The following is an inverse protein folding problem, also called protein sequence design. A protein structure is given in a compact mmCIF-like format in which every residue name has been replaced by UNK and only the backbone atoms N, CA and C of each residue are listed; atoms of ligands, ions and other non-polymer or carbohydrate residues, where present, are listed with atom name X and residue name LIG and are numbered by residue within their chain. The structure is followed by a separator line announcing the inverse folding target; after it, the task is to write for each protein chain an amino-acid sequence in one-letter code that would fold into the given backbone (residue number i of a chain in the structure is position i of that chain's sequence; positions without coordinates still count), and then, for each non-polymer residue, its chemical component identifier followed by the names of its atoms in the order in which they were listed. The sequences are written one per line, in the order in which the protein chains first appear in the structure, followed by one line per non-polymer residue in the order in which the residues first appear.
data_IF_275894700820
#
_entry.id   IF_275894700820
#
_cell.length_a   1.000
_cell.length_b   1.000
_cell.length_c   1.000
_cell.angle_alpha   90.00
_cell.angle_beta   90.00
_cell.angle_gamma   90.00
#
_symmetry.space_group_name_H-M   'P 1'
#
loop_
_entity.id
_entity.type
_entity.pdbx_description
1 polymer ?
#
# COMPACT_ATOMS: atom_id res chain seq x y z
N UNK A 1 -1.40 -0.25 -13.92
CA UNK A 1 -1.82 -1.26 -13.61
C UNK A 1 -1.07 -1.20 -11.84
N UNK A 2 -1.87 -1.90 -10.76
CA UNK A 2 -1.38 -2.37 -9.74
C UNK A 2 0.10 -2.51 -9.15
N UNK A 3 0.45 -2.28 -8.41
CA UNK A 3 1.79 -2.14 -7.81
C UNK A 3 2.07 -3.65 -6.92
N UNK A 4 3.54 -4.37 -7.70
CA UNK A 4 3.16 -5.98 -7.03
C UNK A 4 3.96 -5.54 -5.66
N UNK A 5 4.40 -4.18 -5.20
CA UNK A 5 5.15 -3.70 -3.54
C UNK A 5 3.83 -3.88 -2.70
N UNK A 6 3.01 -3.71 -3.43
CA UNK A 6 1.67 -3.26 -1.89
C UNK A 6 0.58 -4.05 -2.57
N UNK A 7 0.22 -4.73 -3.49
CA UNK A 7 -1.08 -5.20 -4.17
C UNK A 7 -1.72 -6.61 -2.84
N UNK A 8 -2.49 -6.06 -2.55
CA UNK A 8 -2.90 -7.47 -1.67
C UNK A 8 -2.97 -8.96 -2.46
N UNK A 9 -3.18 -9.89 -1.98
CA UNK A 9 -3.14 -11.38 -2.32
C UNK A 9 -3.96 -11.45 -3.47
N UNK A 10 -5.47 -11.34 -3.23
CA UNK A 10 -6.50 -10.85 -3.99
C UNK A 10 -6.37 -10.18 -5.51
N UNK A 11 -5.75 -9.01 -5.26
CA UNK A 11 -5.70 -8.45 -6.43
C UNK A 11 -4.48 -9.36 -7.38
N UNK A 12 -3.62 -9.08 -6.73
CA UNK A 12 -2.62 -10.32 -7.43
C UNK A 12 -3.07 -11.39 -8.46
N UNK A 13 -3.90 -12.44 -7.26
CA UNK A 13 -4.72 -13.17 -8.04
C UNK A 13 -5.51 -13.29 -9.40
N UNK A 14 -6.70 -12.04 -9.20
CA UNK A 14 -7.44 -11.23 -10.20
C UNK A 14 -6.69 -10.62 -11.28
N UNK A 15 -5.91 -9.75 -11.03
CA UNK A 15 -5.29 -8.75 -12.27
C UNK A 15 -4.36 -9.41 -12.94
N UNK A 16 -3.84 -10.45 -12.83
CA UNK A 16 -2.39 -10.79 -13.14
C UNK A 16 -2.44 -12.24 -13.15
N UNK A 17 -3.72 -13.38 -12.89
CA UNK A 17 -4.03 -14.28 -13.06
C UNK A 17 -2.75 -15.61 -12.18
N UNK A 18 -3.06 -14.73 -10.99
CA UNK A 18 -1.29 -15.46 -9.81
C UNK A 18 -2.56 -16.65 -9.24
N UNK A 19 -2.01 -18.01 -9.14
CA UNK A 19 -2.75 -18.70 -8.35
C UNK A 19 -2.26 -18.06 -6.77
N UNK A 20 -3.31 -18.65 -5.68
CA UNK A 20 -2.89 -18.16 -4.36
C UNK A 20 -1.24 -18.65 -3.73
N UNK A 21 -0.57 -19.73 -4.22
CA UNK A 21 0.00 -19.81 -4.02
C UNK A 21 1.56 -19.09 -4.36
N UNK A 22 1.71 -18.67 -5.65
CA UNK A 22 1.99 -17.46 -6.45
C UNK A 22 2.48 -16.68 -6.10
N UNK A 23 0.84 -15.96 -5.41
CA UNK A 23 0.74 -14.63 -4.75
C UNK A 23 1.07 -14.55 -3.01
N UNK A 24 0.85 -15.56 -2.66
CA UNK A 24 1.62 -15.42 -1.63
C UNK A 24 2.82 -15.45 -1.32
N UNK A 25 3.62 -16.38 -2.42
CA UNK A 25 5.52 -16.26 -2.14
C UNK A 25 5.88 -15.16 -2.46
N UNK A 26 5.04 -13.95 -3.71
CA UNK A 26 5.63 -12.45 -3.69
C UNK A 26 5.32 -11.71 -2.77
N UNK A 27 4.23 -11.95 -2.09
CA UNK A 27 3.99 -11.36 -0.75
C UNK A 27 4.64 -11.60 0.47
N UNK A 28 5.22 -12.23 0.36
CA UNK A 28 6.34 -13.26 1.42
C UNK A 28 8.12 -12.85 1.09
N UNK A 29 8.26 -12.54 -0.07
CA UNK A 29 9.56 -11.85 -0.54
C UNK A 29 9.64 -10.71 -0.46
N UNK A 30 8.46 -9.96 -0.88
CA UNK A 30 8.75 -8.20 -0.65
C UNK A 30 8.62 -8.05 0.64
N UNK A 31 8.16 -8.66 1.42
CA UNK A 31 8.82 -7.95 2.93
C UNK A 31 10.12 -7.83 3.15
N UNK A 32 10.83 -8.71 2.50
CA UNK A 32 12.56 -8.40 2.87
C UNK A 32 13.62 -7.66 1.32
N UNK A 33 12.37 -7.99 0.15
CA UNK A 33 12.87 -7.29 -1.30
C UNK A 33 12.37 -6.80 -1.77
N UNK A 34 11.73 -5.72 -2.24
CA UNK A 34 10.90 -5.11 -3.39
C UNK A 34 11.25 -5.31 -4.57
N UNK A 35 10.43 -5.35 -5.47
CA UNK A 35 10.20 -5.89 -7.13
C UNK A 35 10.90 -4.36 -7.59
N UNK A 36 11.68 -4.72 -8.45
CA UNK A 36 11.68 -3.34 -9.68
C UNK A 36 11.89 -3.95 -10.66
N UNK A 37 11.33 -5.17 -11.01
CA UNK A 37 11.07 -5.43 -12.83
C UNK A 37 10.66 -6.77 -12.98
N UNK A 38 9.35 -6.38 -13.48
CA UNK A 38 8.54 -8.01 -14.03
C UNK A 38 9.29 -9.13 -14.11
N UNK A 39 10.53 -9.53 -14.89
CA UNK A 39 11.40 -10.51 -14.82
C UNK A 39 11.54 -10.82 -13.47
N UNK A 40 12.09 -10.39 -12.23
CA UNK A 40 12.46 -10.60 -11.14
C UNK A 40 11.12 -11.41 -10.81
N UNK A 41 9.72 -11.02 -10.76
CA UNK A 41 8.53 -11.25 -10.44
C UNK A 41 8.37 -12.59 -11.17
N UNK A 42 8.53 -12.86 -12.20
CA UNK A 42 8.50 -13.42 -13.19
C UNK A 42 9.17 -15.19 -12.67
N UNK A 43 10.85 -14.80 -12.38
CA UNK A 43 11.68 -15.40 -11.95
C UNK A 43 10.75 -16.08 -10.44
N UNK A 44 10.36 -15.24 -9.52
CA UNK A 44 10.03 -15.74 -7.82
C UNK A 44 8.94 -16.92 -8.08
N UNK A 45 8.04 -16.03 -8.92
CA UNK A 45 6.46 -16.28 -8.82
C UNK A 45 6.36 -17.55 -9.71
N UNK A 46 7.34 -18.71 -11.01
CA UNK A 46 7.48 -18.96 -11.72
C UNK A 46 6.06 -18.81 -12.60
N UNK A 47 6.55 -17.11 -13.14
CA UNK A 47 4.94 -16.99 -13.69
C UNK A 47 5.66 -16.38 -15.17
N UNK A 48 5.12 -16.83 -16.12
CA UNK A 48 5.25 -15.84 -17.35
C UNK A 48 3.94 -14.96 -17.95
N UNK A 49 3.98 -13.82 -16.56
CA UNK A 49 3.49 -12.41 -17.44
C UNK A 49 3.85 -11.94 -18.25
N UNK A 50 3.35 -11.82 -19.90
CA UNK A 50 3.61 -10.99 -21.07
C UNK A 50 2.93 -9.57 -20.47
N UNK A 51 3.79 -8.74 -19.76
CA UNK A 51 3.17 -7.23 -19.79
C UNK A 51 4.28 -6.21 -20.16
N UNK A 52 4.15 -5.43 -20.52
CA UNK A 52 5.04 -4.57 -21.01
C UNK A 52 5.90 -3.92 -20.07
N UNK A 53 6.92 -3.70 -19.30
CA UNK A 53 7.49 -2.56 -18.15
C UNK A 53 7.06 -1.88 -18.07
N UNK A 54 6.76 -0.83 -19.25
CA UNK A 54 6.25 0.50 -19.07
C UNK A 54 4.35 0.56 -18.56
N UNK A 55 4.06 -0.51 -18.19
CA UNK A 55 2.44 -0.32 -17.74
C UNK A 55 2.57 -0.72 -16.40
N UNK A 56 3.55 -1.00 -15.80
CA UNK A 56 3.55 -1.51 -14.54
C UNK A 56 4.19 -0.80 -13.28
N UNK A 57 4.03 -0.88 -12.33
CA UNK A 57 4.39 0.39 -11.34
C UNK A 57 5.18 -0.13 -10.15
N UNK A 58 6.25 -0.07 -10.30
CA UNK A 58 7.05 -0.48 -9.12
C UNK A 58 7.31 0.60 -7.95
N UNK A 59 6.96 1.46 -8.49
CA UNK A 59 7.55 2.54 -7.67
C UNK A 59 6.48 2.64 -6.55
N UNK A 60 6.95 3.58 -4.84
CA UNK A 60 5.63 3.76 -4.10
C UNK A 60 4.83 5.32 -4.90
N UNK A 61 3.68 5.04 -4.47
CA UNK A 61 2.37 5.84 -4.99
C UNK A 61 2.86 7.40 -4.45
N UNK A 62 2.65 8.21 -5.31
CA UNK A 62 2.59 9.65 -4.92
C UNK A 62 0.94 9.94 -3.72
N UNK A 63 0.39 8.92 -3.65
CA UNK A 63 -1.00 9.11 -2.87
C UNK A 63 -0.77 8.63 -1.62
N UNK A 64 -0.91 9.00 -0.58
CA UNK A 64 -0.62 8.25 0.58
C UNK A 64 -2.14 8.46 1.45
N UNK A 65 -2.91 7.24 2.15
CA UNK A 65 -4.39 7.38 3.10
C UNK A 65 -3.56 7.12 4.35
N UNK A 66 -3.70 8.29 5.52
CA UNK A 66 -3.35 7.73 6.79
C UNK A 66 -5.01 8.01 7.38
N UNK A 67 -4.66 6.08 8.26
CA UNK A 67 -6.46 6.36 9.14
C UNK A 67 -5.56 6.74 10.63
N UNK A 68 -6.07 7.62 11.35
CA UNK A 68 -5.68 7.94 12.77
C UNK A 68 -6.82 7.24 13.47
N UNK A 69 -6.37 6.68 14.24
CA UNK A 69 -7.87 6.36 15.66
C UNK A 69 -6.86 6.15 16.87
N UNK A 70 -7.49 5.96 18.01
CA UNK A 70 -7.30 4.98 19.42
C UNK A 70 -8.50 4.25 20.06
N UNK A 71 -8.13 4.01 20.67
CA UNK A 71 -8.73 2.82 21.45
C UNK A 71 -9.81 3.42 22.53
N UNK A 72 -11.44 3.20 22.20
CA UNK A 72 -11.80 3.76 22.49
C UNK A 72 -12.82 4.73 22.34
N UNK A 73 -11.91 5.08 21.03
CA UNK A 73 -12.71 6.30 20.51
C UNK A 73 -13.76 6.07 19.57
N UNK A 74 -14.66 7.49 19.00
CA UNK A 74 -15.71 7.01 18.15
C UNK A 74 -16.12 7.33 16.77
N UNK A 75 -14.58 7.79 16.97
CA UNK A 75 -14.19 8.70 15.46
C UNK A 75 -12.70 8.36 14.88
N UNK A 76 -12.80 8.38 13.73
CA UNK A 76 -11.50 8.12 12.99
C UNK A 76 -11.14 9.40 12.36
N UNK A 77 -9.77 9.44 12.25
CA UNK A 77 -9.52 10.99 10.99
C UNK A 77 -8.98 10.21 10.20
N UNK A 78 -9.06 10.40 8.41
CA UNK A 78 -8.77 10.00 7.16
C UNK A 78 -7.74 11.10 6.82
N UNK A 79 -6.72 11.18 6.36
CA UNK A 79 -5.97 12.46 5.59
C UNK A 79 -5.11 11.53 4.48
N UNK A 80 -6.02 12.35 3.30
CA UNK A 80 -5.31 11.85 2.25
C UNK A 80 -4.21 12.98 1.80
N UNK A 81 -2.93 12.33 1.20
CA UNK A 81 -1.38 13.35 1.04
C UNK A 81 -1.43 12.96 -0.30
N UNK A 82 -1.03 14.08 -1.23
CA UNK A 82 -0.27 13.60 -2.01
C UNK A 82 0.78 14.60 -2.34
N UNK A 83 2.09 13.32 -2.68
CA UNK A 83 3.62 13.85 -3.06
C UNK A 83 3.52 14.64 -4.14
N UNK A 84 3.62 15.95 -4.25
CA UNK A 84 4.24 17.19 -5.11
C UNK A 84 4.92 17.77 -4.88
N UNK A 85 5.84 17.68 -6.21
CA UNK A 85 6.97 18.43 -6.29
C UNK A 85 6.73 20.23 -6.50
N UNK A 86 5.14 20.56 -6.51
CA UNK A 86 4.42 21.78 -6.56
C UNK A 86 4.33 22.54 -5.31
N UNK A 87 4.27 22.01 -3.86
CA UNK A 87 3.80 22.63 -2.23
C UNK A 87 4.78 22.99 -2.82
N UNK A 88 3.75 24.47 -1.77
CA UNK A 88 4.91 25.77 -1.41
C UNK A 88 6.24 25.69 -0.89
N UNK A 89 7.37 25.66 -1.92
CA UNK A 89 8.82 25.31 -1.31
C UNK A 89 9.02 24.70 -0.28
N UNK A 90 8.01 24.44 0.70
CA UNK A 90 8.87 23.72 2.03
C UNK A 90 8.59 22.63 2.06
N UNK A 91 7.72 21.94 1.63
CA UNK A 91 7.41 20.30 2.05
C UNK A 91 6.40 20.05 0.92
N UNK A 92 7.38 18.59 0.38
CA UNK A 92 6.89 18.11 -0.37
C UNK A 92 5.41 17.07 -0.57
N UNK A 93 4.88 16.98 0.38
CA UNK A 93 3.58 16.63 0.75
C UNK A 93 2.63 17.55 0.69
N UNK A 94 1.36 17.67 0.04
CA UNK A 94 0.38 18.54 0.12
C UNK A 94 -1.24 18.06 0.80
N UNK A 95 -1.96 18.33 2.07
CA UNK A 95 -3.07 16.98 1.94
C UNK A 95 -4.22 17.79 1.50
N UNK A 96 -4.89 16.60 0.28
CA UNK A 96 -5.42 17.14 -0.42
C UNK A 96 -7.53 17.10 0.29
N UNK A 97 -6.92 15.75 0.97
CA UNK A 97 -8.81 15.94 2.23
C UNK A 97 -8.25 15.72 3.74
N UNK A 98 -9.26 15.60 4.54
CA UNK A 98 -9.25 15.50 5.84
C UNK A 98 -10.48 15.45 6.19
N UNK A 99 -11.05 13.53 6.40
CA UNK A 99 -12.12 13.45 6.89
C UNK A 99 -12.56 12.79 8.16
N UNK A 100 -13.24 12.82 8.85
CA UNK A 100 -13.90 12.98 10.16
C UNK A 100 -14.84 11.52 9.71
N UNK A 101 -14.85 10.17 10.54
CA UNK A 101 -15.73 9.25 10.08
C UNK A 101 -15.54 8.55 11.31
N UNK A 102 -17.01 8.44 11.36
CA UNK A 102 -17.46 7.56 12.83
C UNK A 102 -16.76 6.15 12.81
N UNK A 103 -16.26 6.06 13.70
CA UNK A 103 -15.52 4.47 13.87
C UNK A 103 -16.71 3.13 13.07
N UNK A 104 -16.47 1.97 12.67
CA UNK A 104 -17.00 1.19 12.60
C UNK A 104 -16.79 0.24 13.54
N UNK A 105 -17.96 -0.88 14.24
CA UNK A 105 -17.36 -1.77 14.71
C UNK A 105 -15.69 -3.04 14.88
N UNK A 106 -16.16 -2.94 13.78
CA UNK A 106 -14.86 -4.07 13.43
C UNK A 106 -13.33 -3.49 12.97
N UNK A 107 -13.41 -1.98 13.61
CA UNK A 107 -12.14 -1.36 13.98
C UNK A 107 -11.61 -1.08 15.43
N UNK A 108 -12.79 -1.49 16.62
CA UNK A 108 -12.64 -1.74 17.90
C UNK A 108 -12.13 -3.00 18.04
N UNK A 109 -12.07 -4.01 16.97
CA UNK A 109 -11.55 -5.05 17.53
C UNK A 109 -10.37 -5.88 17.30
N UNK A 110 -9.47 -5.09 16.92
CA UNK A 110 -8.10 -5.03 16.74
C UNK A 110 -7.59 -3.74 16.87
N UNK A 111 -6.68 -4.10 18.04
CA UNK A 111 -6.17 -2.85 18.76
C UNK A 111 -5.33 -2.47 17.93
N UNK A 112 -4.87 -0.73 18.08
CA UNK A 112 -4.05 -0.71 17.09
C UNK A 112 -2.69 -0.59 17.44
N UNK A 113 -2.15 -1.65 16.42
CA UNK A 113 -0.51 -2.05 16.40
C UNK A 113 0.57 -0.83 17.02
N UNK A 114 0.60 -0.62 18.02
CA UNK A 114 1.93 -0.01 18.31
C UNK A 114 3.01 0.38 17.36
N UNK A 115 2.98 0.80 16.67
CA UNK A 115 4.12 1.39 16.04
C UNK A 115 5.40 2.30 16.81
N UNK A 116 5.97 1.96 17.57
CA UNK A 116 6.78 2.92 18.16
C UNK A 116 7.89 3.76 17.39
N UNK A 117 6.66 4.76 17.31
CA UNK A 117 7.32 6.18 16.80
C UNK A 117 7.60 6.98 17.38
N UNK A 118 9.41 7.37 17.43
CA UNK A 118 9.84 8.02 18.23
C UNK A 118 9.79 9.29 17.20
N UNK A 119 8.65 9.76 17.47
CA UNK A 119 7.96 11.46 17.58
C UNK A 119 7.69 11.33 18.94
N UNK A 120 7.98 12.92 19.39
CA UNK A 120 8.70 13.17 21.13
C UNK A 120 9.17 12.49 21.69
#
# INVERSE_FOLDING_TARGET
MPNFNTAPSLVLQAVFNMTPLNAERLIQIRQSIPFYSVNTVNQIGELNLNIDPVDLNFFPSYYLRLTLWYEGAQRMRQVHLQLTHRADGLKPWQIESSLELKLLPSYTQTPPGRTRSTLF
#
